data_IF_128045320831
#
_entry.id   IF_128045320831
#
_cell.length_a   1.000
_cell.length_b   1.000
_cell.length_c   1.000
_cell.angle_alpha   90.00
_cell.angle_beta   90.00
_cell.angle_gamma   90.00
#
_symmetry.space_group_name_H-M   'P 1'
#
loop_
_entity.id
_entity.type
_entity.pdbx_description
1 polymer ?
#
# COMPACT_ATOMS: atom_id res chain seq x y z
N UNK A 1 -25.38 -23.86 -23.98
CA UNK A 1 -25.31 -22.76 -25.48
C UNK A 1 -25.80 -21.19 -25.55
N UNK A 2 -26.79 -20.91 -24.71
CA UNK A 2 -26.98 -19.77 -24.09
C UNK A 2 -26.25 -19.47 -22.90
N UNK A 3 -26.05 -20.00 -22.16
CA UNK A 3 -25.02 -19.24 -20.98
C UNK A 3 -23.56 -19.20 -21.12
N UNK A 4 -23.23 -19.66 -22.01
CA UNK A 4 -21.79 -19.43 -22.43
C UNK A 4 -21.58 -18.00 -23.32
N UNK A 5 -22.91 -18.30 -24.37
CA UNK A 5 -22.93 -17.25 -24.78
C UNK A 5 -23.16 -16.00 -24.47
N UNK A 6 -23.64 -15.51 -23.10
CA UNK A 6 -23.97 -14.72 -22.08
C UNK A 6 -22.74 -14.45 -21.49
N UNK A 7 -22.10 -15.58 -20.36
CA UNK A 7 -20.96 -14.92 -20.21
C UNK A 7 -19.98 -14.52 -20.91
N UNK A 8 -19.50 -15.14 -22.18
CA UNK A 8 -19.17 -14.39 -23.31
C UNK A 8 -19.34 -12.84 -23.95
N UNK A 9 -21.06 -12.50 -24.06
CA UNK A 9 -21.37 -11.17 -23.85
C UNK A 9 -21.10 -10.30 -22.87
N UNK A 10 -21.73 -10.67 -21.76
CA UNK A 10 -21.14 -10.04 -20.38
C UNK A 10 -19.75 -9.93 -19.95
N UNK A 11 -18.73 -10.47 -20.71
CA UNK A 11 -17.51 -10.54 -20.17
C UNK A 11 -16.60 -9.51 -21.34
N UNK A 12 -17.43 -9.86 -22.37
CA UNK A 12 -16.35 -8.52 -23.77
C UNK A 12 -16.80 -7.36 -23.87
N UNK A 13 -18.08 -6.65 -22.90
CA UNK A 13 -18.14 -5.46 -23.05
C UNK A 13 -16.98 -5.03 -21.98
N UNK A 14 -16.50 -5.25 -20.99
CA UNK A 14 -14.87 -4.97 -20.00
C UNK A 14 -13.73 -4.88 -21.03
N UNK A 15 -13.74 -5.60 -22.13
CA UNK A 15 -12.36 -5.53 -23.60
C UNK A 15 -12.89 -4.70 -24.47
N UNK A 16 -12.67 -3.92 -24.81
CA UNK A 16 -12.37 -2.43 -26.15
C UNK A 16 -11.96 -3.13 -26.92
N UNK A 17 -11.93 -4.45 -27.12
CA UNK A 17 -11.36 -4.82 -29.19
C UNK A 17 -12.56 -4.10 -29.84
N UNK A 18 -11.77 -3.29 -31.04
CA UNK A 18 -12.78 -2.50 -31.78
C UNK A 18 -13.59 -3.37 -32.70
N UNK A 19 -14.58 -2.98 -33.81
CA UNK A 19 -15.45 -3.79 -34.40
C UNK A 19 -15.10 -4.49 -35.36
N UNK A 20 -13.82 -4.04 -35.85
CA UNK A 20 -12.87 -4.58 -36.75
C UNK A 20 -12.18 -6.54 -36.11
N UNK A 21 -11.72 -6.56 -34.87
CA UNK A 21 -11.03 -7.24 -34.33
C UNK A 21 -12.46 -8.42 -33.82
N UNK A 22 -13.38 -7.54 -33.54
CA UNK A 22 -15.13 -8.53 -33.65
C UNK A 22 -15.49 -9.70 -34.72
N UNK A 23 -15.51 -8.74 -36.22
CA UNK A 23 -15.94 -9.00 -37.26
C UNK A 23 -14.44 -10.18 -37.67
N UNK A 24 -13.26 -10.06 -37.21
CA UNK A 24 -12.13 -10.71 -37.71
C UNK A 24 -12.48 -12.11 -37.19
N UNK A 25 -12.99 -12.19 -35.75
CA UNK A 25 -13.15 -13.57 -35.47
C UNK A 25 -14.41 -14.24 -35.51
N UNK A 26 -15.57 -13.71 -35.65
CA UNK A 26 -16.38 -13.71 -36.35
C UNK A 26 -17.04 -14.53 -37.68
N UNK A 27 -15.70 -14.18 -38.88
CA UNK A 27 -15.36 -14.37 -39.83
C UNK A 27 -14.60 -15.63 -39.95
N UNK A 28 -13.72 -15.70 -39.13
CA UNK A 28 -12.70 -16.78 -38.58
C UNK A 28 -13.71 -18.35 -37.84
N UNK A 29 -14.52 -18.06 -37.35
CA UNK A 29 -15.81 -18.73 -36.57
C UNK A 29 -16.33 -19.42 -37.96
N UNK A 30 -17.11 -18.53 -38.42
CA UNK A 30 -17.26 -18.83 -39.60
C UNK A 30 -16.84 -19.70 -40.70
N UNK A 31 -15.55 -19.44 -41.29
CA UNK A 31 -14.99 -20.19 -42.20
C UNK A 31 -14.21 -21.14 -41.74
N UNK A 32 -14.67 -21.71 -40.43
CA UNK A 32 -14.11 -22.93 -39.77
C UNK A 32 -15.22 -23.96 -39.96
N UNK A 33 -15.93 -23.44 -40.06
CA UNK A 33 -17.56 -24.38 -40.17
C UNK A 33 -17.50 -24.13 -41.65
N UNK A 34 -17.28 -24.00 -42.73
CA UNK A 34 -16.96 -24.22 -44.02
C UNK A 34 -16.31 -25.26 -44.36
N UNK A 35 -15.28 -25.02 -44.37
CA UNK A 35 -14.03 -26.55 -44.50
C UNK A 35 -14.56 -27.71 -44.05
N UNK A 36 -15.79 -28.31 -43.90
CA UNK A 36 -15.34 -29.71 -43.54
C UNK A 36 -16.54 -30.51 -44.79
N UNK A 37 -16.03 -30.41 -45.84
CA UNK A 37 -16.23 -31.53 -46.74
C UNK A 37 -15.25 -31.66 -47.22
N UNK A 38 -14.42 -33.54 -47.93
CA UNK A 38 -13.91 -34.13 -48.34
C UNK A 38 -12.76 -33.87 -47.67
N UNK A 39 -12.18 -35.03 -46.88
CA UNK A 39 -11.83 -36.89 -46.75
C UNK A 39 -9.94 -36.04 -46.78
N UNK A 40 -9.20 -35.37 -46.03
CA UNK A 40 -7.52 -35.99 -46.07
C UNK A 40 -7.19 -35.43 -44.66
N UNK A 41 -7.54 -35.87 -43.32
CA UNK A 41 -7.19 -34.53 -41.99
C UNK A 41 -7.70 -35.14 -41.08
N UNK A 42 -7.15 -37.01 -40.51
CA UNK A 42 -7.35 -36.82 -39.02
C UNK A 42 -5.97 -36.81 -38.37
N UNK A 43 -4.52 -36.87 -38.60
CA UNK A 43 -3.30 -36.34 -38.06
C UNK A 43 -3.05 -35.33 -37.66
N UNK A 44 -3.75 -34.56 -38.76
CA UNK A 44 -3.23 -33.11 -38.42
C UNK A 44 -4.47 -31.83 -37.64
N UNK A 45 -5.99 -32.92 -37.40
CA UNK A 45 -6.76 -31.83 -36.59
C UNK A 45 -6.80 -32.43 -34.35
N UNK A 46 -5.82 -33.96 -34.56
CA UNK A 46 -5.25 -34.11 -33.10
C UNK A 46 -4.37 -33.31 -32.65
N UNK A 47 -3.39 -32.60 -33.38
CA UNK A 47 -2.16 -31.69 -33.53
C UNK A 47 -2.73 -30.08 -32.81
N UNK A 48 -3.73 -29.94 -34.05
CA UNK A 48 -4.39 -28.59 -33.43
C UNK A 48 -4.74 -28.12 -33.17
N UNK A 49 -6.06 -29.36 -32.38
CA UNK A 49 -6.85 -29.39 -30.85
C UNK A 49 -6.24 -29.44 -29.64
N UNK A 50 -4.65 -29.85 -29.80
CA UNK A 50 -3.79 -30.07 -28.69
C UNK A 50 -3.39 -28.92 -28.65
N UNK A 51 -2.52 -28.20 -29.60
CA UNK A 51 -1.90 -26.92 -29.90
C UNK A 51 -3.16 -25.46 -28.86
N UNK A 52 -4.36 -25.71 -29.79
CA UNK A 52 -4.95 -25.00 -29.17
C UNK A 52 -5.62 -25.21 -27.46
N UNK A 53 -5.70 -26.12 -27.03
CA UNK A 53 -5.99 -26.88 -25.25
C UNK A 53 -4.92 -26.31 -24.73
N UNK A 54 -3.56 -27.05 -25.33
CA UNK A 54 -2.17 -26.15 -24.33
C UNK A 54 -2.11 -24.28 -24.73
N UNK A 55 -2.74 -23.70 -25.77
CA UNK A 55 -2.47 -22.76 -25.82
C UNK A 55 -4.04 -21.89 -24.81
N UNK A 56 -4.73 -22.78 -24.52
CA UNK A 56 -6.24 -22.67 -23.60
C UNK A 56 -5.27 -22.59 -22.28
N UNK A 57 -4.97 -23.53 -22.09
CA UNK A 57 -4.25 -24.15 -20.78
C UNK A 57 -3.38 -23.06 -20.10
N UNK A 58 -2.56 -22.66 -20.77
CA UNK A 58 -1.53 -21.64 -20.91
C UNK A 58 -1.97 -20.27 -20.38
N UNK A 59 -2.83 -19.76 -21.38
CA UNK A 59 -3.79 -18.03 -21.19
C UNK A 59 -4.79 -18.71 -19.92
N UNK A 60 -5.20 -19.72 -19.12
CA UNK A 60 -5.74 -19.59 -18.32
C UNK A 60 -4.96 -19.31 -17.00
N UNK A 61 -3.84 -20.33 -17.14
CA UNK A 61 -2.50 -19.95 -15.86
C UNK A 61 -2.48 -18.71 -15.97
N UNK A 62 -1.55 -17.93 -16.67
CA UNK A 62 -1.16 -16.41 -16.73
C UNK A 62 -2.17 -15.71 -16.56
N UNK A 63 -4.04 -15.80 -16.92
CA UNK A 63 -4.95 -14.97 -16.11
C UNK A 63 -5.07 -15.30 -15.07
N UNK A 64 -4.90 -16.30 -14.22
CA UNK A 64 -5.03 -16.88 -13.12
C UNK A 64 -3.72 -16.25 -11.85
N UNK A 65 -2.73 -16.44 -12.83
CA UNK A 65 -1.43 -15.89 -11.92
C UNK A 65 -1.27 -14.51 -11.71
N UNK A 66 -1.97 -13.71 -12.60
CA UNK A 66 -1.87 -12.21 -12.85
C UNK A 66 -3.03 -11.70 -11.54
N UNK A 67 -4.30 -13.11 -11.37
CA UNK A 67 -5.41 -12.42 -10.77
C UNK A 67 -5.04 -12.30 -9.40
N UNK A 68 -4.25 -13.80 -9.30
CA UNK A 68 -3.57 -14.06 -7.60
C UNK A 68 -2.47 -12.61 -7.47
N UNK A 69 -1.68 -12.23 -7.97
CA UNK A 69 -0.82 -11.65 -8.29
C UNK A 69 -1.97 -9.64 -7.57
N UNK A 70 -2.65 -9.70 -8.18
CA UNK A 70 -3.18 -8.51 -8.14
C UNK A 70 -4.13 -8.17 -6.87
N UNK A 71 -4.50 -9.38 -6.47
CA UNK A 71 -5.36 -9.67 -5.05
C UNK A 71 -4.42 -9.50 -3.88
N UNK A 72 -2.94 -10.11 -4.33
CA UNK A 72 -2.12 -10.28 -2.96
C UNK A 72 -1.27 -8.81 -2.78
N UNK A 73 -1.16 -8.05 -4.14
CA UNK A 73 -0.90 -6.84 -3.94
C UNK A 73 -2.40 -5.35 -3.41
N UNK A 74 -3.20 -5.93 -3.80
CA UNK A 74 -4.27 -4.94 -2.71
C UNK A 74 -4.42 -5.15 -1.50
N UNK A 75 -4.27 -6.47 -1.59
CA UNK A 75 -4.20 -7.23 0.43
C UNK A 75 -2.86 -6.52 1.35
N UNK A 76 -1.63 -6.91 0.57
CA UNK A 76 -0.92 -6.10 1.49
C UNK A 76 -0.90 -4.05 1.05
N UNK A 77 -1.61 -3.59 0.09
CA UNK A 77 -1.79 -2.05 0.58
C UNK A 77 -2.89 -2.34 1.44
N UNK A 78 -4.08 -2.66 1.34
CA UNK A 78 -4.71 -2.85 2.10
C UNK A 78 -4.27 -3.07 3.64
N UNK A 79 -3.60 -3.47 3.87
CA UNK A 79 -3.29 -4.11 5.60
C UNK A 79 -2.46 -2.83 6.30
N UNK A 80 -1.56 -2.33 4.52
CA UNK A 80 -1.13 -0.88 5.10
C UNK A 80 -1.57 0.09 5.84
N UNK A 81 -3.22 0.07 5.09
CA UNK A 81 -4.29 1.03 5.22
C UNK A 81 -4.77 0.88 6.71
N UNK A 82 -4.39 -0.66 7.39
CA UNK A 82 -4.79 -0.48 8.40
C UNK A 82 -3.96 -1.47 9.76
N UNK A 83 -3.30 -0.99 9.38
CA UNK A 83 -2.24 -1.77 10.23
C UNK A 83 -2.04 -1.46 11.77
N UNK A 84 -2.75 -0.01 12.20
CA UNK A 84 -3.20 0.36 13.26
C UNK A 84 -4.06 -0.86 14.00
N UNK A 85 -4.35 -1.47 13.52
CA UNK A 85 -5.89 -2.70 13.71
C UNK A 85 -4.73 -4.19 14.28
N UNK A 86 -3.69 -4.35 13.83
CA UNK A 86 -3.38 -5.79 14.07
C UNK A 86 -2.37 -5.71 15.00
N UNK A 87 -2.23 -4.72 15.98
CA UNK A 87 -1.34 -4.65 17.52
C UNK A 87 -2.09 -3.72 18.00
N UNK A 88 -2.01 -3.70 19.45
CA UNK A 88 -2.68 -2.73 20.33
C UNK A 88 -1.75 -2.03 20.89
N UNK A 89 -0.43 -2.41 21.24
CA UNK A 89 0.90 -1.51 21.25
C UNK A 89 2.13 -1.63 20.70
N UNK A 90 2.47 -0.72 19.69
CA UNK A 90 3.77 -0.58 19.28
C UNK A 90 5.05 -0.02 19.83
N UNK A 91 6.18 -0.38 20.02
CA UNK A 91 7.22 0.46 20.62
C UNK A 91 8.51 -0.13 19.59
N UNK A 92 9.61 1.03 19.78
CA UNK A 92 10.49 1.02 18.32
C UNK A 92 11.50 1.97 18.47
N UNK A 93 12.19 2.11 17.18
CA UNK A 93 13.08 3.26 16.90
C UNK A 93 13.60 3.14 15.86
N UNK A 94 13.43 3.99 15.23
CA UNK A 94 13.78 3.93 13.42
C UNK A 94 15.03 5.13 13.30
N UNK A 95 15.56 5.35 12.57
CA UNK A 95 16.13 6.64 11.70
C UNK A 95 15.71 7.07 10.02
N UNK A 96 15.47 8.23 10.36
CA UNK A 96 15.53 8.59 8.70
C UNK A 96 16.60 9.96 8.41
N UNK A 97 16.75 9.68 7.01
CA UNK A 97 17.56 10.34 6.07
C UNK A 97 16.80 10.66 4.33
N UNK A 98 16.81 12.00 4.84
CA UNK A 98 16.21 12.72 3.51
C UNK A 98 17.78 13.68 3.29
N UNK A 99 18.37 12.89 1.91
CA UNK A 99 19.31 13.50 1.27
C UNK A 99 19.35 14.22 0.51
N UNK A 100 17.57 14.84 0.39
CA UNK A 100 17.57 16.50 -0.55
C UNK A 100 17.75 17.47 0.45
N UNK A 101 17.32 17.23 1.36
CA UNK A 101 17.33 18.20 2.93
C UNK A 101 18.70 18.01 3.77
N UNK A 102 19.53 17.05 3.84
CA UNK A 102 20.70 17.06 4.27
C UNK A 102 20.04 16.87 5.67
N UNK A 103 19.35 16.17 6.11
CA UNK A 103 18.42 15.91 7.26
C UNK A 103 18.06 14.54 7.90
N UNK A 104 18.84 13.93 9.01
CA UNK A 104 18.60 12.74 9.39
C UNK A 104 18.22 13.15 11.03
N UNK A 105 17.36 11.94 10.97
CA UNK A 105 16.06 12.11 12.33
C UNK A 105 16.31 10.68 12.79
N UNK A 106 16.51 11.06 14.45
CA UNK A 106 16.64 9.74 15.24
C UNK A 106 15.21 9.62 15.86
N UNK A 107 14.18 8.14 15.79
CA UNK A 107 12.98 8.66 16.09
C UNK A 107 12.61 7.59 17.13
N UNK A 108 12.05 7.93 18.42
CA UNK A 108 11.76 6.57 19.61
C UNK A 108 10.40 6.82 19.43
N UNK A 109 9.89 5.63 19.53
CA UNK A 109 7.89 5.61 20.03
C UNK A 109 7.63 4.57 20.96
N UNK A 110 6.52 5.20 21.67
CA UNK A 110 5.96 4.33 22.61
C UNK A 110 4.25 4.99 22.04
N UNK A 111 3.56 3.43 21.51
CA UNK A 111 2.44 3.64 20.92
C UNK A 111 1.43 2.71 21.68
N UNK A 112 0.09 2.97 22.10
CA UNK A 112 -0.95 2.42 22.17
C UNK A 112 -1.98 2.55 21.29
N UNK A 113 -3.09 1.55 20.46
CA UNK A 113 -3.80 1.59 19.47
C UNK A 113 -4.77 0.91 20.17
N UNK A 114 -5.13 0.66 20.96
CA UNK A 114 -5.96 -0.51 21.91
C UNK A 114 -6.82 0.39 23.01
N UNK A 115 -7.21 -0.32 23.66
CA UNK A 115 -8.60 0.54 24.27
C UNK A 115 -8.09 1.82 25.51
N UNK A 116 -6.89 1.76 25.88
CA UNK A 116 -5.78 3.02 26.28
C UNK A 116 -5.42 3.82 24.97
N UNK A 117 -6.12 4.24 24.20
CA UNK A 117 -5.15 4.93 23.39
C UNK A 117 -4.10 5.68 23.79
N UNK A 118 -2.69 6.04 22.72
CA UNK A 118 -2.21 6.84 23.51
C UNK A 118 -0.66 6.86 22.73
N UNK A 119 0.40 7.94 23.10
CA UNK A 119 1.42 7.65 23.33
C UNK A 119 2.80 8.47 23.11
N UNK A 120 3.64 8.33 23.03
CA UNK A 120 5.05 9.33 22.95
C UNK A 120 5.97 9.19 21.65
N UNK A 121 6.37 9.84 21.05
CA UNK A 121 7.13 9.90 20.26
C UNK A 121 8.29 11.20 19.98
N UNK A 122 9.53 11.00 20.14
CA UNK A 122 10.78 11.46 20.50
C UNK A 122 11.54 11.32 19.20
N UNK A 123 11.83 12.94 18.96
CA UNK A 123 12.95 13.11 17.59
C UNK A 123 13.67 13.94 17.50
N UNK A 124 14.92 13.22 17.27
CA UNK A 124 16.56 14.21 17.16
C UNK A 124 16.67 14.27 15.90
N UNK A 125 16.60 15.46 15.32
CA UNK A 125 16.83 16.59 13.73
C UNK A 125 18.68 16.68 13.81
N UNK A 126 19.18 15.92 13.08
CA UNK A 126 20.74 16.63 13.18
C UNK A 126 21.30 17.07 14.65
N UNK A 127 21.18 16.17 15.49
CA UNK A 127 21.43 16.53 16.62
C UNK A 127 21.01 18.04 17.30
N UNK A 128 20.46 18.52 16.89
CA UNK A 128 20.73 20.19 16.95
C UNK A 128 19.09 20.62 17.65
N UNK A 129 17.77 19.99 17.01
CA UNK A 129 16.32 20.13 17.23
C UNK A 129 16.13 18.81 17.96
N UNK A 130 15.19 19.12 18.91
CA UNK A 130 14.41 17.28 19.54
C UNK A 130 13.46 18.07 19.67
N UNK A 131 12.36 16.98 19.08
CA UNK A 131 10.99 17.67 19.44
C UNK A 131 10.56 16.08 20.04
N UNK A 132 9.37 16.62 20.63
CA UNK A 132 8.42 15.60 21.64
C UNK A 132 6.91 15.50 21.41
N UNK A 133 6.09 14.60 20.89
CA UNK A 133 4.82 14.77 20.52
C UNK A 133 4.47 13.77 21.57
N UNK A 134 3.21 14.10 22.48
CA UNK A 134 2.66 13.18 23.13
C UNK A 134 1.24 13.11 23.24
N UNK A 135 0.67 12.13 23.71
CA UNK A 135 -0.67 11.68 22.98
C UNK A 135 -1.64 11.31 24.26
N UNK A 136 -2.97 11.28 24.54
CA UNK A 136 -3.85 10.14 24.81
C UNK A 136 -5.13 10.00 24.38
N UNK A 137 -4.96 10.03 23.13
CA UNK A 137 -5.96 9.79 21.86
C UNK A 137 -7.16 10.86 21.69
N UNK A 138 -6.93 11.75 22.98
CA UNK A 138 -8.18 12.92 22.64
C UNK A 138 -7.38 13.91 22.44
N UNK A 139 -6.11 14.30 23.12
CA UNK A 139 -5.83 15.76 22.88
C UNK A 139 -3.94 15.05 22.69
N UNK A 140 -3.41 15.98 22.10
CA UNK A 140 -1.95 16.06 21.49
C UNK A 140 -1.27 17.44 22.02
N UNK A 141 0.23 17.23 22.13
CA UNK A 141 0.98 18.34 22.83
C UNK A 141 2.15 17.52 21.59
N UNK A 142 2.62 18.69 21.26
CA UNK A 142 3.95 18.76 20.36
C UNK A 142 4.71 20.11 21.24
N UNK A 143 6.26 19.64 21.83
CA UNK A 143 7.22 20.18 21.99
C UNK A 143 8.34 20.47 21.11
N UNK A 144 9.07 21.56 20.83
CA UNK A 144 9.96 21.22 20.06
C UNK A 144 10.95 22.25 20.86
N UNK A 145 12.00 21.44 21.28
CA UNK A 145 13.44 22.07 22.37
C UNK A 145 14.13 22.90 21.28
N UNK A 146 14.29 23.75 20.69
CA UNK A 146 15.11 24.48 20.04
C UNK A 146 15.91 25.41 20.38
N UNK A 147 17.01 25.67 20.34
CA UNK A 147 17.37 26.87 20.94
C UNK A 147 16.81 28.37 21.43
N UNK A 148 15.42 28.14 20.83
CA UNK A 148 14.75 29.35 21.36
C UNK A 148 13.28 28.55 22.20
N UNK A 149 13.09 27.34 22.52
CA UNK A 149 12.19 26.76 23.84
C UNK A 149 10.86 26.77 23.74
N UNK A 150 10.00 26.71 23.19
CA UNK A 150 8.74 26.92 22.88
C UNK A 150 7.85 25.37 22.77
N UNK A 151 6.42 26.00 23.27
CA UNK A 151 5.82 25.17 23.04
C UNK A 151 4.86 25.30 21.37
N UNK A 152 5.32 24.80 20.41
CA UNK A 152 5.18 24.67 18.93
C UNK A 152 3.82 24.55 18.66
N UNK A 153 2.97 23.43 19.09
CA UNK A 153 1.63 23.07 18.94
C UNK A 153 1.08 22.78 20.25
N UNK A 154 -0.34 22.65 20.44
CA UNK A 154 -1.21 22.05 21.15
C UNK A 154 -2.38 21.92 20.02
N UNK A 155 -3.24 20.46 19.76
CA UNK A 155 -4.32 20.42 19.41
C UNK A 155 -5.55 19.63 20.01
N UNK A 156 -6.76 19.83 20.29
CA UNK A 156 -7.37 18.79 21.17
C UNK A 156 -8.47 17.91 19.84
N UNK A 157 -8.60 16.93 19.74
CA UNK A 157 -9.98 15.99 18.87
C UNK A 157 -11.06 16.79 20.42
N UNK A 158 -12.29 17.52 18.94
CA UNK A 158 -13.19 17.93 19.41
C UNK A 158 -14.00 16.32 19.72
N UNK A 159 -14.50 15.84 20.75
CA UNK A 159 -15.38 15.00 21.47
C UNK A 159 -16.83 15.01 20.47
N UNK A 160 -16.72 15.40 19.52
CA UNK A 160 -18.32 15.82 19.22
C UNK A 160 -18.61 14.75 17.98
N UNK A 161 -17.05 14.48 16.57
CA UNK A 161 -17.10 13.41 15.94
C UNK A 161 -16.94 11.79 16.08
N UNK A 162 -17.01 11.78 17.67
CA UNK A 162 -16.99 10.33 18.25
C UNK A 162 -17.95 9.49 17.77
N UNK A 163 -19.22 9.92 17.05
CA UNK A 163 -20.31 8.97 16.68
C UNK A 163 -20.48 8.13 15.27
N UNK A 164 -19.43 9.13 14.69
CA UNK A 164 -19.76 8.97 13.06
C UNK A 164 -18.49 8.44 12.75
N UNK A 165 -17.00 8.35 12.94
CA UNK A 165 -15.66 7.93 12.62
C UNK A 165 -15.52 6.47 13.33
N UNK A 166 -16.08 5.13 12.87
CA UNK A 166 -15.49 3.90 13.66
C UNK A 166 -13.61 3.94 13.46
N UNK A 167 -13.11 4.31 14.37
CA UNK A 167 -11.77 4.32 14.22
C UNK A 167 -11.37 2.98 14.75
N UNK A 168 -11.91 2.10 14.70
CA UNK A 168 -11.27 0.60 14.93
C UNK A 168 -12.39 -0.25 13.72
N UNK A 169 -12.62 0.50 13.01
CA UNK A 169 -13.57 -0.47 11.58
C UNK A 169 -12.27 -0.45 10.45
N UNK A 170 -12.14 -1.68 9.80
CA UNK A 170 -11.22 -2.24 9.12
C UNK A 170 -12.09 -1.38 7.48
N UNK A 171 -11.29 -0.81 6.87
CA UNK A 171 -11.31 -1.11 5.17
C UNK A 171 -11.35 -2.72 4.95
N UNK A 172 -12.70 -2.60 4.45
CA UNK A 172 -12.74 -3.85 3.54
C UNK A 172 -12.07 -3.79 2.09
N UNK A 173 -11.85 -2.56 1.65
CA UNK A 173 -11.40 -2.22 0.32
C UNK A 173 -10.85 -1.09 -0.05
N UNK A 174 -9.53 -1.32 -1.35
CA UNK A 174 -8.90 0.32 -1.04
C UNK A 174 -10.17 1.68 -1.81
N UNK A 175 -11.45 1.33 -2.37
CA UNK A 175 -12.29 1.84 -2.18
C UNK A 175 -12.81 3.28 -1.54
N UNK A 176 -12.17 2.60 -0.38
CA UNK A 176 -12.44 4.23 0.94
C UNK A 176 -11.19 4.68 1.38
N UNK A 177 -9.72 4.25 0.44
CA UNK A 177 -8.84 4.72 0.47
C UNK A 177 -8.51 5.98 -0.39
N UNK A 178 -8.80 5.79 -2.22
CA UNK A 178 -9.01 6.41 -2.85
C UNK A 178 -10.24 7.12 -3.50
N UNK A 179 -10.36 8.53 -3.70
CA UNK A 179 -11.63 9.78 -4.08
C UNK A 179 -11.08 10.03 -5.02
N UNK A 180 -12.13 10.57 -5.65
CA UNK A 180 -11.55 11.78 -7.52
C UNK A 180 -12.55 12.86 -6.25
N UNK A 181 -11.27 13.73 -6.38
CA UNK A 181 -11.94 15.33 -6.16
C UNK A 181 -13.02 16.24 -6.92
N UNK A 182 -13.69 16.96 -6.41
CA UNK A 182 -14.33 17.55 -7.44
C UNK A 182 -13.77 18.34 -8.54
N UNK A 183 -12.13 17.96 -8.99
CA UNK A 183 -11.51 19.23 -9.95
C UNK A 183 -11.10 17.88 -10.87
N UNK A 184 -11.75 16.10 -10.62
CA UNK A 184 -11.39 15.18 -11.28
C UNK A 184 -10.10 14.88 -10.64
N UNK A 185 -8.99 15.39 -9.81
CA UNK A 185 -7.93 14.84 -9.14
C UNK A 185 -7.89 14.17 -8.70
N UNK A 186 -7.41 12.90 -8.74
CA UNK A 186 -7.37 12.17 -7.45
C UNK A 186 -6.54 12.40 -6.26
N UNK A 187 -7.89 11.99 -4.95
CA UNK A 187 -7.75 12.24 -3.56
C UNK A 187 -7.09 11.05 -2.94
N UNK A 188 -6.70 11.48 -1.59
CA UNK A 188 -6.59 10.39 -0.86
C UNK A 188 -7.43 10.70 0.73
N UNK A 189 -8.13 9.78 1.19
CA UNK A 189 -8.51 9.80 2.34
C UNK A 189 -7.98 8.69 3.20
N UNK A 190 -7.57 9.58 4.44
CA UNK A 190 -6.46 8.81 5.93
C UNK A 190 -7.50 8.38 6.50
N UNK A 191 -7.77 6.72 7.12
CA UNK A 191 -8.08 6.56 8.37
C UNK A 191 -7.52 7.26 9.60
N UNK A 192 -8.34 7.72 10.52
CA UNK A 192 -8.29 8.30 11.51
C UNK A 192 -7.25 7.21 12.66
N UNK A 193 -6.14 7.30 13.41
CA UNK A 193 -5.60 6.62 13.99
C UNK A 193 -6.20 7.00 15.82
N UNK A 194 -6.31 5.33 16.61
CA UNK A 194 -6.81 5.87 17.67
C UNK A 194 -6.09 6.88 18.85
N UNK A 195 -4.79 6.88 18.86
CA UNK A 195 -3.48 7.00 19.55
C UNK A 195 -3.32 8.35 19.23
N UNK A 196 -3.69 9.48 18.36
CA UNK A 196 -3.86 10.27 17.78
C UNK A 196 -2.23 10.79 17.74
N UNK A 197 -1.29 10.20 17.40
CA UNK A 197 0.32 10.04 17.04
C UNK A 197 0.49 10.81 15.58
N UNK A 198 1.18 11.29 15.51
CA UNK A 198 1.48 11.65 14.28
C UNK A 198 2.96 11.41 13.27
N UNK A 199 4.28 11.41 14.26
CA UNK A 199 5.56 11.34 14.15
C UNK A 199 5.80 10.08 13.32
N UNK A 200 5.14 9.42 14.08
CA UNK A 200 5.67 7.26 13.97
C UNK A 200 5.00 7.05 12.48
N UNK A 201 4.36 7.71 11.56
CA UNK A 201 3.29 7.14 11.28
C UNK A 201 3.27 6.48 10.45
N UNK A 202 4.72 7.49 9.46
CA UNK A 202 5.05 6.58 8.06
C UNK A 202 5.69 5.39 7.95
N UNK A 203 5.96 4.71 9.30
CA UNK A 203 6.01 3.50 9.92
C UNK A 203 4.84 2.96 10.32
N UNK A 204 4.87 2.94 11.45
CA UNK A 204 3.88 2.20 12.28
C UNK A 204 2.50 2.55 11.35
N UNK A 205 1.68 3.47 11.18
CA UNK A 205 0.68 3.66 10.16
C UNK A 205 1.04 4.23 9.11
N UNK A 206 1.69 3.07 8.25
CA UNK A 206 2.22 3.74 6.81
C UNK A 206 1.11 3.89 5.31
N UNK A 207 0.26 5.23 5.90
CA UNK A 207 -0.91 5.32 4.72
C UNK A 207 -0.48 6.05 3.92
N UNK A 208 0.51 7.07 3.66
CA UNK A 208 1.22 7.79 2.88
C UNK A 208 1.69 7.03 2.21
N UNK A 209 2.93 6.22 2.44
CA UNK A 209 3.56 5.20 1.64
C UNK A 209 2.82 4.20 0.87
N UNK A 210 1.54 3.59 1.57
CA UNK A 210 0.49 2.65 0.86
C UNK A 210 -0.32 3.47 -0.17
N UNK A 211 -0.38 4.81 -0.37
CA UNK A 211 -0.62 5.47 -1.66
C UNK A 211 0.02 6.03 -2.58
N UNK A 212 1.57 5.60 -2.31
CA UNK A 212 2.27 5.04 -3.52
C UNK A 212 2.33 3.99 -4.28
N UNK A 213 1.19 3.04 -3.89
CA UNK A 213 1.17 1.80 -3.97
C UNK A 213 -0.45 1.57 -5.24
N UNK A 214 -0.87 2.73 -5.18
CA UNK A 214 -2.18 3.05 -5.92
C UNK A 214 -2.17 2.65 -7.78
N UNK A 215 -1.64 2.72 -8.25
CA UNK A 215 -1.22 2.27 -9.39
C UNK A 215 -0.93 0.93 -9.96
N UNK A 216 -1.32 -0.33 -9.81
CA UNK A 216 -0.98 -1.72 -9.57
C UNK A 216 0.32 -2.25 -10.64
N UNK A 217 -0.16 -1.67 -11.58
CA UNK A 217 0.90 -1.55 -12.80
C UNK A 217 2.56 -1.14 -12.81
N UNK A 218 2.66 0.04 -11.57
CA UNK A 218 3.95 0.50 -11.45
C UNK A 218 4.54 -0.11 -10.10
N UNK A 219 4.68 -1.34 -10.00
CA UNK A 219 5.29 -1.95 -8.25
C UNK A 219 4.87 -3.47 -8.57
N UNK A 220 5.72 -3.83 -7.87
CA UNK A 220 5.37 -5.33 -7.90
C UNK A 220 6.14 -6.12 -6.41
N UNK A 221 5.80 -7.12 -5.67
CA UNK A 221 6.39 -7.73 -4.65
C UNK A 221 7.31 -8.88 -5.38
N UNK A 222 9.01 -8.26 -5.24
CA UNK A 222 10.49 -8.67 -5.88
C UNK A 222 10.89 -10.16 -4.94
N UNK A 223 10.19 -9.85 -3.59
CA UNK A 223 10.87 -11.02 -2.85
C UNK A 223 10.01 -10.97 -1.14
N UNK A 224 9.74 -12.41 -0.44
CA UNK A 224 10.04 -12.40 0.80
C UNK A 224 10.75 -11.94 1.29
N UNK A 225 10.97 -12.02 2.83
CA UNK A 225 12.16 -12.14 3.60
C UNK A 225 12.13 -12.23 4.80
N UNK A 226 13.00 -11.83 6.01
CA UNK A 226 13.01 -11.60 7.02
C UNK A 226 13.37 -10.22 7.53
N UNK A 227 13.19 -9.30 8.48
CA UNK A 227 13.39 -8.17 8.92
C UNK A 227 13.27 -8.21 10.44
N UNK A 228 14.05 -7.82 11.11
CA UNK A 228 13.90 -7.78 12.29
C UNK A 228 13.23 -8.93 13.24
N UNK A 229 13.36 -9.98 12.96
CA UNK A 229 12.65 -11.45 13.25
C UNK A 229 11.15 -11.75 12.40
N UNK A 230 10.59 -10.51 11.40
CA UNK A 230 8.98 -10.71 11.30
C UNK A 230 9.43 -10.64 9.28
N UNK A 231 8.40 -11.73 9.86
CA UNK A 231 8.34 -11.98 8.13
C UNK A 231 7.99 -10.65 7.23
N UNK A 232 8.62 -9.90 5.93
CA UNK A 232 8.65 -9.28 5.21
C UNK A 232 7.73 -9.35 3.67
N UNK A 233 7.17 -8.55 3.31
CA UNK A 233 7.28 -8.54 1.51
C UNK A 233 8.06 -7.32 1.51
N UNK A 234 8.63 -7.61 0.15
CA UNK A 234 9.91 -6.31 -0.43
C UNK A 234 9.40 -5.67 -1.84
N UNK A 235 9.11 -4.96 -1.43
CA UNK A 235 8.42 -4.14 -2.75
C UNK A 235 9.17 -3.38 -3.28
N UNK A 236 9.40 -3.21 -4.66
CA UNK A 236 9.83 -2.31 -5.54
C UNK A 236 8.71 -1.46 -6.54
N UNK A 237 8.87 -0.22 -6.94
CA UNK A 237 7.69 0.22 -8.19
C UNK A 237 8.79 1.63 -8.47
N UNK A 238 7.47 1.84 -8.97
CA UNK A 238 8.08 3.55 -9.80
C UNK A 238 6.78 4.38 -9.26
N UNK A 239 6.78 5.82 -8.99
CA UNK A 239 6.33 7.04 -8.33
C UNK A 239 5.63 7.15 -9.83
N UNK A 240 4.11 7.75 -9.45
CA UNK A 240 3.44 8.34 -10.29
C UNK A 240 4.03 9.72 -11.03
N UNK A 241 3.54 10.41 -11.91
CA UNK A 241 4.27 11.66 -12.43
C UNK A 241 3.89 12.65 -11.37
N UNK A 242 2.65 12.73 -10.38
CA UNK A 242 2.72 13.94 -9.39
C UNK A 242 3.85 13.17 -8.51
N UNK A 243 3.59 12.19 -8.08
CA UNK A 243 4.74 11.83 -6.92
C UNK A 243 5.99 12.26 -7.31
N UNK A 244 6.11 11.67 -8.23
CA UNK A 244 7.95 11.92 -9.03
C UNK A 244 8.82 13.23 -8.81
N UNK A 245 7.13 14.43 -9.23
CA UNK A 245 7.92 15.88 -8.92
C UNK A 245 7.90 16.21 -7.47
N UNK A 246 7.26 15.75 -7.45
CA UNK A 246 6.45 16.43 -5.63
C UNK A 246 8.09 15.62 -4.19
N UNK A 247 8.24 14.48 -4.55
CA UNK A 247 9.32 13.91 -4.02
C UNK A 247 10.93 13.73 -4.78
N UNK A 248 11.34 14.34 -5.72
CA UNK A 248 12.07 14.08 -6.61
C UNK A 248 12.82 13.42 -6.72
N UNK A 249 11.91 11.94 -6.99
CA UNK A 249 12.45 10.92 -6.98
C UNK A 249 11.52 9.91 -8.01
N UNK A 250 12.05 8.92 -8.45
CA UNK A 250 11.78 8.23 -9.73
C UNK A 250 11.20 6.85 -9.13
N UNK A 251 12.08 6.15 -8.14
CA UNK A 251 11.34 5.05 -7.88
C UNK A 251 11.46 4.43 -6.59
N UNK A 252 10.97 3.39 -5.78
CA UNK A 252 10.74 3.47 -4.22
C UNK A 252 11.15 1.90 -4.05
N UNK A 253 11.75 1.51 -3.05
CA UNK A 253 11.91 0.23 -2.38
C UNK A 253 11.18 -0.38 -0.96
N UNK A 254 10.45 -0.67 -0.46
CA UNK A 254 9.64 -0.94 1.07
C UNK A 254 9.89 -2.43 1.36
N UNK A 255 9.82 -2.39 3.10
CA UNK A 255 9.67 -3.83 3.20
C UNK A 255 8.61 -3.89 4.13
N UNK A 256 7.69 -4.05 3.86
CA UNK A 256 5.93 -4.42 4.72
C UNK A 256 6.21 -5.31 5.48
N UNK A 257 5.98 -5.38 6.89
CA UNK A 257 5.42 -6.61 7.69
C UNK A 257 4.23 -7.40 7.30
N UNK A 258 4.26 -8.67 7.09
CA UNK A 258 3.11 -9.07 6.39
C UNK A 258 1.74 -9.53 7.31
N UNK A 259 2.37 -9.44 8.77
CA UNK A 259 1.55 -9.60 9.92
C UNK A 259 0.55 -7.92 9.90
N UNK A 260 1.42 -7.08 10.47
CA UNK A 260 0.93 -6.10 10.51
C UNK A 260 0.35 -4.87 9.47
N UNK A 261 1.40 -5.09 8.60
CA UNK A 261 1.63 -3.74 7.75
C UNK A 261 1.78 -2.95 7.64
N UNK A 262 2.86 -2.93 9.06
CA UNK A 262 3.86 -1.85 9.22
C UNK A 262 5.07 -1.65 8.46
N UNK A 263 5.85 -0.65 7.97
CA UNK A 263 6.66 -0.32 7.27
C UNK A 263 8.16 -0.45 7.77
N UNK A 264 8.67 -1.37 7.82
CA UNK A 264 10.28 -1.71 8.79
C UNK A 264 11.10 -1.09 7.74
N UNK A 265 11.48 -0.63 6.69
CA UNK A 265 12.57 -0.06 5.91
C UNK A 265 11.75 0.38 4.51
N UNK A 266 12.59 1.40 3.74
CA UNK A 266 11.44 2.05 2.87
C UNK A 266 13.22 2.69 2.68
N UNK A 267 13.57 2.80 1.24
CA UNK A 267 14.54 3.82 0.36
C UNK A 267 13.44 4.00 -0.95
N UNK A 268 13.87 5.62 -1.29
CA UNK A 268 13.49 6.25 -2.37
C UNK A 268 14.99 6.44 -3.46
N UNK A 269 14.38 6.73 -4.58
CA UNK A 269 16.03 7.14 -5.29
C UNK A 269 15.53 7.79 -6.92
N UNK A 270 16.53 8.75 -7.38
CA UNK A 270 16.18 9.92 -8.22
C UNK A 270 16.19 9.21 -9.26
N UNK A 271 16.43 9.97 -11.11
CA UNK A 271 16.32 9.57 -11.68
C UNK A 271 18.20 8.92 -12.21
N UNK A 272 18.69 9.27 -11.52
CA UNK A 272 20.03 8.93 -11.68
C UNK A 272 20.70 7.59 -10.52
N UNK A 273 19.62 7.36 -9.99
CA UNK A 273 20.07 6.05 -9.34
C UNK A 273 20.38 6.26 -7.66
N UNK A 274 20.64 7.72 -7.25
CA UNK A 274 20.83 8.20 -5.98
C UNK A 274 19.63 7.84 -5.11
N UNK A 275 20.13 7.71 -3.79
CA UNK A 275 19.17 7.82 -2.84
C UNK A 275 18.58 9.25 -2.48
N UNK A 276 17.09 9.75 -2.24
CA UNK A 276 16.50 10.74 -1.75
C UNK A 276 16.03 10.94 -0.16
N UNK A 277 15.85 9.40 -0.27
CA UNK A 277 15.28 9.37 1.25
C UNK A 277 15.56 8.41 1.18
N UNK A 278 16.31 7.66 2.77
CA UNK A 278 15.75 6.07 3.36
C UNK A 278 15.11 6.52 5.19
N UNK A 279 14.45 5.19 5.08
CA UNK A 279 13.66 5.23 6.78
C UNK A 279 13.96 3.76 6.82
N UNK A 280 14.60 3.36 8.57
CA UNK A 280 15.29 2.39 8.85
C UNK A 280 14.96 1.80 10.26
N UNK A 281 14.14 1.34 10.25
CA UNK A 281 13.56 0.62 11.65
C UNK A 281 15.02 -0.31 12.51
N UNK A 282 15.39 0.30 13.17
CA UNK A 282 16.57 -0.84 13.97
C UNK A 282 15.44 -1.45 15.43
N UNK A 283 14.90 -1.25 15.74
CA UNK A 283 13.84 -1.95 16.55
C UNK A 283 12.65 -1.71 16.89
N UNK A 284 11.92 -2.87 16.57
CA UNK A 284 10.44 -3.04 16.42
C UNK A 284 9.98 -3.51 17.41
N UNK A 285 8.97 -3.41 18.95
CA UNK A 285 8.36 -4.41 19.36
C UNK A 285 6.74 -4.24 19.59
N UNK A 286 5.90 -5.43 19.95
CA UNK A 286 4.26 -5.24 19.30
C UNK A 286 3.99 -5.85 20.81
N UNK A 287 2.52 -5.06 21.41
CA UNK A 287 1.94 -5.88 22.30
C UNK A 287 2.47 -6.52 23.38
N UNK A 288 3.69 -5.37 23.94
CA UNK A 288 4.04 -5.33 24.88
C UNK A 288 3.16 -4.51 25.88
N UNK A 289 3.99 -4.56 27.11
CA UNK A 289 2.80 -4.11 28.25
C UNK A 289 3.17 -2.30 28.58
N UNK A 290 2.36 -1.75 28.05
CA UNK A 290 2.69 -0.61 28.16
C UNK A 290 1.97 0.64 29.11
N UNK A 291 2.36 1.06 30.08
CA UNK A 291 1.92 1.63 31.14
C UNK A 291 1.45 3.21 30.56
N UNK A 292 -0.02 3.41 30.43
CA UNK A 292 -0.43 4.58 29.54
C UNK A 292 -0.85 5.54 30.91
N UNK A 293 -0.74 5.65 31.53
CA UNK A 293 -1.05 6.62 32.87
C UNK A 293 -0.36 7.38 32.29
N UNK A 294 1.00 7.47 31.77
CA UNK A 294 1.98 8.73 31.93
C UNK A 294 1.91 9.74 30.37
N UNK A 295 1.10 9.48 29.33
CA UNK A 295 0.91 10.12 28.09
C UNK A 295 0.77 11.95 27.95
N UNK A 296 0.48 12.08 29.43
CA UNK A 296 0.30 13.89 29.39
C UNK A 296 0.27 14.55 30.85
N UNK A 297 0.94 13.54 31.42
CA UNK A 297 1.50 14.09 33.15
C UNK A 297 2.59 15.03 32.83
#
# INVERSE_FOLDING_TARGET
>A
MEEIKKVIEDGFEEIIFDDEDKEILLDTIKRSRRRNIKQKTLIIFSSAAMIWLLLFSTANQIITYAIDQSAEKMELQLKMYNSVLYYETVQGQYQETDYLREQKEQVKFKISEGDTPGGTVQININDNIYIEEKSNGNKRIVYEDSPEGEIVSEDKRTIVDKFTQNLFEKWETLKDAFVIMNDGIPGYNYRERPSYIHYSSFITFPQAPAHYLRVLENWEIKEEGTLLGRKVKVIEGEFDKNSKEKFRSETFKMWVDTESGVLLKYISYDKDGKMTKEVHVNEIKFNEDLNAEDYLE
#
